data_IF_391569178262
#
_entry.id   IF_391569178262
#
_cell.length_a   1.000
_cell.length_b   1.000
_cell.length_c   1.000
_cell.angle_alpha   90.00
_cell.angle_beta   90.00
_cell.angle_gamma   90.00
#
_symmetry.space_group_name_H-M   'P 1'
#
loop_
_entity.id
_entity.type
_entity.pdbx_description
1 polymer ?
#
# COMPACT_ATOMS: atom_id res chain seq x y z
N UNK A 1 5.06 -19.20 -11.70
CA UNK A 1 4.59 -18.35 -12.30
C UNK A 1 3.45 -17.54 -11.70
N UNK A 2 3.63 -17.48 -10.15
CA UNK A 2 2.28 -16.89 -9.46
C UNK A 2 3.16 -15.27 -8.72
N UNK A 3 4.43 -15.14 -9.42
CA UNK A 3 5.14 -13.86 -8.73
C UNK A 3 4.61 -12.76 -9.60
N UNK A 4 5.23 -12.82 -10.80
CA UNK A 4 5.12 -11.87 -11.86
C UNK A 4 3.76 -11.00 -11.69
N UNK A 5 2.39 -11.43 -11.43
CA UNK A 5 1.26 -11.05 -11.40
C UNK A 5 1.07 -10.06 -10.23
N UNK A 6 1.73 -9.95 -8.85
CA UNK A 6 1.49 -9.39 -7.83
C UNK A 6 2.95 -8.34 -7.97
N UNK A 7 4.03 -8.35 -8.61
CA UNK A 7 4.42 -7.01 -8.98
C UNK A 7 4.36 -6.17 -9.68
N UNK A 8 3.79 -6.66 -11.02
CA UNK A 8 2.93 -5.91 -11.53
C UNK A 8 1.50 -4.82 -10.74
N UNK A 9 0.86 -5.50 -9.82
CA UNK A 9 -0.10 -4.83 -9.34
C UNK A 9 0.08 -4.07 -8.07
N UNK A 10 1.60 -4.14 -7.59
CA UNK A 10 1.96 -3.20 -6.71
C UNK A 10 2.46 -1.60 -7.20
N UNK A 11 2.88 -2.16 -7.96
CA UNK A 11 3.76 -1.30 -8.95
C UNK A 11 2.73 -0.20 -9.37
N UNK A 12 1.24 -0.52 -9.69
CA UNK A 12 -0.32 -0.26 -10.07
C UNK A 12 -0.74 0.61 -8.96
N UNK A 13 -0.65 0.09 -7.80
CA UNK A 13 -1.10 0.50 -6.39
C UNK A 13 -0.02 1.67 -6.22
N UNK A 14 1.30 1.54 -5.87
CA UNK A 14 2.19 2.56 -5.45
C UNK A 14 2.14 3.72 -6.38
N UNK A 15 2.10 3.38 -8.06
CA UNK A 15 1.73 5.15 -9.10
C UNK A 15 0.27 5.22 -8.78
N UNK A 16 -0.52 4.73 -8.22
CA UNK A 16 -2.28 5.19 -8.30
C UNK A 16 -2.06 5.97 -6.52
N UNK A 17 -1.61 5.37 -5.77
CA UNK A 17 -1.73 6.08 -4.08
C UNK A 17 -0.67 7.09 -4.48
N UNK A 18 0.39 7.31 -4.78
CA UNK A 18 1.34 8.91 -5.48
C UNK A 18 0.53 10.03 -6.26
N UNK A 19 -0.51 9.31 -7.08
CA UNK A 19 -0.66 10.16 -7.99
C UNK A 19 -1.73 11.22 -7.21
N UNK A 20 -2.76 9.52 -6.36
CA UNK A 20 -3.90 10.35 -5.50
C UNK A 20 -3.32 11.32 -4.13
N UNK A 21 -1.80 11.10 -3.70
CA UNK A 21 -1.11 12.15 -3.02
C UNK A 21 -0.86 13.11 -3.21
N UNK A 22 -1.06 13.66 -4.69
CA UNK A 22 -0.06 14.99 -5.56
C UNK A 22 1.52 14.24 -5.34
N UNK A 23 2.07 12.87 -5.23
CA UNK A 23 3.36 12.96 -4.82
C UNK A 23 4.43 12.78 -6.14
N UNK A 24 5.36 12.51 -6.07
CA UNK A 24 6.46 12.16 -7.14
C UNK A 24 6.51 10.76 -6.36
N UNK A 25 6.49 9.64 -7.59
CA UNK A 25 6.84 8.58 -7.47
C UNK A 25 8.12 7.97 -6.77
N UNK A 26 9.21 8.98 -6.86
CA UNK A 26 9.82 9.32 -5.75
C UNK A 26 10.06 9.10 -4.39
N UNK A 27 9.50 11.08 -4.26
CA UNK A 27 8.53 11.13 -2.88
C UNK A 27 8.01 9.94 -2.41
N UNK A 28 7.36 9.52 -2.85
CA UNK A 28 6.68 8.19 -2.45
C UNK A 28 7.06 6.86 -2.34
N UNK A 29 8.39 6.46 -2.43
CA UNK A 29 8.82 5.16 -2.74
C UNK A 29 9.77 5.94 -1.26
N UNK A 30 10.68 7.35 -0.97
CA UNK A 30 11.51 7.71 -0.10
C UNK A 30 10.63 7.54 1.06
N UNK A 31 8.62 7.87 1.17
CA UNK A 31 8.43 8.64 1.65
C UNK A 31 7.11 6.49 2.66
N UNK A 32 7.25 5.32 1.98
CA UNK A 32 6.59 4.60 2.07
C UNK A 32 7.61 3.58 1.42
N UNK A 33 7.66 2.26 1.96
CA UNK A 33 8.05 1.28 2.15
C UNK A 33 7.65 0.09 1.96
N UNK A 34 7.53 -0.89 0.60
CA UNK A 34 6.01 -1.63 0.70
C UNK A 34 7.13 -3.29 0.54
N UNK A 35 6.01 -4.02 1.40
CA UNK A 35 6.56 -5.17 1.14
C UNK A 35 5.57 -6.42 0.54
N UNK A 36 5.91 -6.84 -0.28
CA UNK A 36 4.76 -8.17 -0.57
C UNK A 36 4.80 -9.23 0.13
N UNK A 37 3.91 -10.05 1.31
CA UNK A 37 3.98 -11.48 1.40
C UNK A 37 3.29 -12.27 0.62
N UNK A 38 3.34 -13.12 0.53
CA UNK A 38 2.57 -14.21 -0.20
C UNK A 38 0.99 -13.87 -0.47
N UNK A 39 0.16 -13.43 0.56
CA UNK A 39 -1.19 -13.00 0.79
C UNK A 39 -1.50 -11.47 0.83
N UNK A 40 -0.57 -10.82 1.30
CA UNK A 40 -0.49 -9.34 2.20
C UNK A 40 0.50 -8.44 1.61
N UNK A 41 0.23 -7.05 1.67
CA UNK A 41 1.25 -5.89 1.42
C UNK A 41 1.34 -5.14 2.69
N UNK A 42 2.39 -5.32 2.55
CA UNK A 42 2.91 -4.48 4.40
C UNK A 42 3.94 -3.06 4.02
N UNK A 43 2.77 -2.22 4.72
CA UNK A 43 3.40 -0.57 4.11
C UNK A 43 4.15 -0.03 5.23
N UNK A 44 5.33 0.23 5.66
CA UNK A 44 6.57 0.71 6.75
C UNK A 44 6.40 2.28 6.23
N UNK A 45 5.78 3.38 6.70
CA UNK A 45 6.20 4.42 6.61
C UNK A 45 7.68 4.75 7.44
N UNK A 46 8.21 5.31 6.28
CA UNK A 46 9.82 5.86 6.47
C UNK A 46 9.65 7.49 7.20
N UNK A 47 8.82 7.94 6.91
CA UNK A 47 8.67 9.47 7.60
C UNK A 47 7.82 9.27 8.76
N UNK A 48 8.56 9.78 9.67
CA UNK A 48 8.17 9.57 11.44
C UNK A 48 6.70 10.21 11.53
N UNK A 49 6.85 11.53 11.04
CA UNK A 49 4.99 11.83 10.61
C UNK A 49 4.11 11.76 9.46
N UNK A 50 3.72 10.69 9.14
CA UNK A 50 2.38 10.77 7.98
C UNK A 50 1.07 11.65 8.82
N UNK A 51 0.49 12.63 7.51
CA UNK A 51 -0.54 12.44 7.98
C UNK A 51 -1.79 12.34 7.95
N UNK A 52 -2.99 11.95 8.41
CA UNK A 52 -3.97 10.84 8.88
C UNK A 52 -4.98 11.08 7.25
N UNK A 53 -4.77 12.16 6.69
CA UNK A 53 -5.01 12.01 5.45
C UNK A 53 -4.45 11.59 4.41
N UNK A 54 -3.04 11.41 4.48
CA UNK A 54 -2.24 10.65 3.55
C UNK A 54 -2.39 9.04 3.35
N UNK A 55 -2.76 8.91 5.17
CA UNK A 55 -2.82 7.06 5.30
C UNK A 55 -4.39 7.15 4.92
N UNK A 56 -5.22 7.93 5.10
CA UNK A 56 -6.45 7.44 4.45
C UNK A 56 -6.91 7.51 2.78
N UNK A 57 -5.72 8.36 2.36
CA UNK A 57 -5.32 8.17 0.64
C UNK A 57 -4.70 6.87 0.16
N UNK A 58 -3.71 6.48 0.76
CA UNK A 58 -3.38 5.03 0.58
C UNK A 58 -4.30 4.03 1.10
N UNK A 59 -5.39 3.81 1.95
CA UNK A 59 -5.77 2.77 2.59
C UNK A 59 -7.10 2.73 1.06
N UNK A 60 -7.58 3.89 0.77
CA UNK A 60 -8.62 3.97 -0.61
C UNK A 60 -7.62 3.47 -1.85
N UNK A 61 -6.32 4.31 -2.36
CA UNK A 61 -5.79 3.63 -3.19
C UNK A 61 -5.34 2.02 -3.48
N UNK A 62 -5.20 1.36 -1.97
CA UNK A 62 -4.96 -0.58 -1.81
C UNK A 62 -6.82 -0.60 -1.88
N UNK A 63 -8.06 -0.29 -1.62
CA UNK A 63 -8.77 -0.86 -1.61
C UNK A 63 -9.25 -0.91 -3.12
N UNK A 64 -8.99 0.14 -3.96
CA UNK A 64 -9.44 0.15 -5.05
C UNK A 64 -8.90 -0.84 -6.09
N UNK A 65 -8.04 -1.96 -5.53
CA UNK A 65 -7.19 -3.25 -5.60
C UNK A 65 -7.35 -4.29 -5.18
N UNK A 66 -8.41 -4.33 -4.58
CA UNK A 66 -9.23 -5.00 -3.94
C UNK A 66 -8.20 -5.45 -2.50
N UNK A 67 -7.27 -4.48 -1.92
CA UNK A 67 -6.48 -4.73 -0.72
C UNK A 67 -7.53 -3.89 0.08
N UNK A 68 -7.87 -4.64 1.84
CA UNK A 68 -7.82 -4.49 2.59
C UNK A 68 -7.40 -4.32 3.33
N UNK A 69 -7.39 -3.24 4.56
CA UNK A 69 -6.92 -3.06 5.62
C UNK A 69 -6.59 -4.05 6.75
N UNK A 70 -6.37 -4.53 7.24
CA UNK A 70 -6.14 -5.73 7.97
C UNK A 70 -5.90 -5.59 10.09
N UNK A 71 -4.42 -5.42 9.80
CA UNK A 71 -3.63 -4.08 11.02
C UNK A 71 -2.30 -3.68 10.85
N UNK A 72 -2.36 -2.97 11.71
CA UNK A 72 -1.35 -2.47 12.26
C UNK A 72 -0.16 -3.26 12.81
N UNK A 73 1.19 -3.59 12.42
CA UNK A 73 2.12 -4.42 13.08
C UNK A 73 3.66 -3.25 13.94
N UNK A 74 4.13 -3.68 15.07
CA UNK A 74 4.96 -2.61 15.35
C UNK A 74 4.27 -1.23 15.35
N UNK A 75 2.90 -0.71 15.72
CA UNK A 75 2.72 0.95 15.52
C UNK A 75 2.84 1.54 14.18
N UNK A 76 3.36 1.32 13.46
CA UNK A 76 3.86 1.99 12.17
C UNK A 76 3.71 0.91 10.83
N UNK A 77 3.65 -0.43 10.89
CA UNK A 77 3.76 -0.95 9.67
C UNK A 77 2.12 -1.25 9.34
N UNK A 78 1.46 -0.80 8.29
CA UNK A 78 0.29 -1.02 8.03
C UNK A 78 0.09 -2.34 7.21
N UNK A 79 -0.30 -3.43 7.85
CA UNK A 79 -1.15 -4.85 6.96
C UNK A 79 -2.06 -4.75 6.12
N UNK A 80 -2.15 -5.32 4.83
CA UNK A 80 -3.27 -5.05 4.03
C UNK A 80 -3.32 -6.41 3.18
N UNK A 81 -4.72 -7.04 3.21
CA UNK A 81 -4.79 -8.45 2.77
C UNK A 81 -5.71 -8.03 1.56
N UNK A 82 -5.03 -9.38 0.73
CA UNK A 82 -6.15 -9.00 -0.68
C UNK A 82 -7.24 -9.52 -0.03
N UNK A 83 -8.54 -8.96 0.52
CA UNK A 83 -9.71 -9.36 0.26
C UNK A 83 -10.09 -10.01 -0.89
N UNK A 84 -10.30 -10.95 -1.48
CA UNK A 84 -11.00 -11.18 -2.52
C UNK A 84 -12.08 -12.35 -2.32
N UNK A 85 -12.95 -11.17 -1.68
CA UNK A 85 -14.60 -11.58 -1.43
C UNK A 85 -14.94 -11.38 -2.75
N UNK A 86 -14.75 -12.26 -3.81
CA UNK A 86 -15.69 -12.36 -4.87
C UNK A 86 -16.79 -13.03 -4.37
N UNK A 87 -18.15 -11.86 -3.89
CA UNK A 87 -19.31 -12.35 -4.42
C UNK A 87 -20.01 -12.02 -5.95
#
# INVERSE_FOLDING_TARGET
MAASKFDDTLAAIELNAARKLNWDYKQFKECFSFTVNQEAIEIAPKKIQLQESELQTLKQALLDYGFQYKKTVNDFILVFEQDVELR
#
